data_IF_944857643727
#
_entry.id   IF_944857643727
#
_cell.length_a   1.000
_cell.length_b   1.000
_cell.length_c   1.000
_cell.angle_alpha   90.00
_cell.angle_beta   90.00
_cell.angle_gamma   90.00
#
_symmetry.space_group_name_H-M   'P 1'
#
loop_
_entity.id
_entity.type
_entity.pdbx_description
1 polymer ?
#
# COMPACT_ATOMS: atom_id res chain seq x y z
N UNK A 1 3.57 -28.28 27.94
CA UNK A 1 2.52 -26.83 27.36
C UNK A 1 2.74 -27.74 25.61
N UNK A 2 1.53 -27.78 24.91
CA UNK A 2 1.40 -28.09 23.52
C UNK A 2 1.25 -27.01 22.88
N UNK A 3 1.69 -26.97 22.06
CA UNK A 3 1.44 -26.18 20.45
C UNK A 3 0.24 -26.86 19.84
N UNK A 4 -0.57 -25.18 19.47
CA UNK A 4 -1.47 -25.66 18.55
C UNK A 4 -1.12 -25.91 17.27
N UNK A 5 -2.12 -26.77 16.69
CA UNK A 5 -1.56 -27.54 14.88
C UNK A 5 -2.81 -26.77 14.86
N UNK A 6 -2.81 -25.88 13.70
CA UNK A 6 -4.05 -25.45 12.78
C UNK A 6 -3.98 -26.45 11.04
N UNK A 7 -5.41 -27.01 11.28
CA UNK A 7 -5.90 -27.74 10.95
C UNK A 7 -6.67 -26.85 9.37
N UNK A 8 -6.18 -26.93 8.25
CA UNK A 8 -6.34 -26.31 6.88
C UNK A 8 -7.72 -26.99 6.47
N UNK A 9 -8.79 -26.63 6.75
CA UNK A 9 -10.08 -27.61 5.80
C UNK A 9 -10.19 -26.65 4.31
N UNK A 10 -10.07 -27.55 3.41
CA UNK A 10 -10.33 -27.23 2.02
C UNK A 10 -11.85 -27.78 1.65
N UNK A 11 -13.03 -26.69 1.22
CA UNK A 11 -14.03 -27.04 0.92
C UNK A 11 -14.02 -27.45 -0.54
N UNK A 12 -13.98 -28.86 -1.09
CA UNK A 12 -13.96 -29.21 -2.71
C UNK A 12 -15.07 -29.57 -2.64
N UNK A 13 -16.25 -28.60 -2.83
CA UNK A 13 -17.08 -28.93 -3.74
C UNK A 13 -17.47 -29.45 -4.68
N UNK A 14 -17.62 -30.31 -4.70
CA UNK A 14 -17.59 -31.12 -6.41
C UNK A 14 -18.53 -31.89 -6.64
N UNK A 15 -19.69 -32.03 -7.33
CA UNK A 15 -21.04 -32.74 -7.84
C UNK A 15 -20.16 -33.82 -8.44
N UNK A 16 -20.88 -34.50 -8.10
CA UNK A 16 -21.14 -36.04 -9.02
C UNK A 16 -20.69 -37.63 -8.23
N UNK A 17 -21.80 -38.48 -7.80
CA UNK A 17 -21.68 -39.48 -7.09
C UNK A 17 -22.81 -40.46 -8.21
N UNK A 18 -22.59 -41.25 -8.97
CA UNK A 18 -22.81 -42.69 -9.25
C UNK A 18 -21.90 -43.48 -8.98
N UNK A 19 -22.02 -44.62 -8.29
CA UNK A 19 -21.79 -45.79 -7.67
C UNK A 19 -21.81 -46.43 -9.44
N UNK A 20 -20.53 -47.75 -9.40
CA UNK A 20 -20.18 -49.31 -9.28
C UNK A 20 -18.57 -49.44 -9.63
N UNK A 21 -17.84 -50.61 -8.48
CA UNK A 21 -17.80 -51.54 -9.06
C UNK A 21 -16.05 -51.53 -9.46
N UNK A 22 -15.30 -52.87 -8.08
CA UNK A 22 -14.37 -53.11 -8.42
C UNK A 22 -12.94 -52.73 -8.31
N UNK A 23 -12.81 -53.53 -7.35
CA UNK A 23 -10.94 -53.66 -6.61
C UNK A 23 -9.61 -54.57 -7.69
N UNK A 24 -8.74 -53.79 -7.93
CA UNK A 24 -7.84 -54.24 -8.30
C UNK A 24 -6.84 -54.09 -7.92
N UNK A 25 -5.41 -54.05 -7.24
CA UNK A 25 -4.31 -53.85 -6.54
C UNK A 25 -3.28 -53.74 -7.99
N UNK A 26 -2.99 -52.52 -8.31
CA UNK A 26 -1.34 -52.15 -9.25
C UNK A 26 -0.62 -51.56 -8.43
N UNK A 27 0.56 -51.52 -7.38
CA UNK A 27 1.93 -50.64 -7.33
C UNK A 27 2.26 -50.39 -9.04
N UNK A 28 2.53 -49.31 -8.89
CA UNK A 28 3.75 -48.65 -9.75
C UNK A 28 4.33 -47.53 -9.58
N UNK A 29 5.48 -47.63 -9.19
CA UNK A 29 6.11 -46.11 -8.77
C UNK A 29 6.26 -45.26 -10.13
N UNK A 30 5.82 -44.09 -10.65
CA UNK A 30 6.79 -42.90 -11.22
C UNK A 30 7.24 -42.06 -9.84
N UNK A 31 8.53 -41.50 -10.31
CA UNK A 31 8.70 -40.65 -9.84
C UNK A 31 8.32 -39.56 -10.68
N UNK A 32 7.82 -38.09 -9.96
CA UNK A 32 7.88 -36.40 -10.41
C UNK A 32 7.97 -36.00 -9.08
N UNK A 33 9.19 -35.76 -9.15
CA UNK A 33 9.82 -34.37 -7.69
C UNK A 33 9.11 -33.28 -8.74
N UNK A 34 7.80 -32.46 -8.47
CA UNK A 34 7.57 -31.48 -8.51
C UNK A 34 8.22 -30.57 -7.66
N UNK A 35 9.12 -29.98 -8.01
CA UNK A 35 10.19 -28.98 -7.15
C UNK A 35 8.99 -28.04 -7.76
N UNK A 36 8.54 -27.37 -6.92
CA UNK A 36 7.80 -26.08 -7.03
C UNK A 36 8.31 -24.93 -6.62
N UNK A 37 9.18 -24.24 -7.84
CA UNK A 37 10.22 -23.24 -7.84
C UNK A 37 9.27 -22.26 -7.84
N UNK A 38 9.20 -22.21 -6.92
CA UNK A 38 8.00 -20.32 -5.81
C UNK A 38 9.19 -19.27 -6.94
N UNK A 39 9.14 -19.17 -8.41
CA UNK A 39 9.38 -17.65 -8.90
C UNK A 39 8.31 -16.90 -8.00
N UNK A 40 10.01 -16.20 -7.43
CA UNK A 40 9.61 -15.20 -6.99
C UNK A 40 8.27 -13.74 -7.88
N UNK A 41 7.92 -13.60 -7.53
CA UNK A 41 6.60 -12.89 -8.22
C UNK A 41 7.51 -11.46 -8.76
N UNK A 42 8.02 -11.46 -9.52
CA UNK A 42 8.35 -10.45 -10.73
C UNK A 42 7.85 -9.19 -10.58
N UNK A 43 6.55 -9.41 -10.43
CA UNK A 43 5.71 -8.08 -11.14
C UNK A 43 6.06 -7.18 -10.28
N UNK A 44 6.50 -6.79 -8.74
CA UNK A 44 6.10 -5.78 -8.14
C UNK A 44 7.74 -5.27 -8.52
N UNK A 45 8.74 -5.98 -8.22
CA UNK A 45 10.49 -5.06 -8.28
C UNK A 45 10.68 -4.49 -9.57
N UNK A 46 10.25 -4.42 -10.87
CA UNK A 46 10.55 -3.99 -11.86
C UNK A 46 10.63 -2.32 -12.39
N UNK A 47 9.50 -2.30 -11.72
CA UNK A 47 8.76 -0.80 -11.70
C UNK A 47 9.19 0.05 -11.23
N UNK A 48 10.58 -0.05 -10.43
CA UNK A 48 11.00 0.93 -9.08
C UNK A 48 12.59 0.64 -9.56
N UNK A 49 12.98 0.05 -10.08
CA UNK A 49 14.17 0.20 -10.81
C UNK A 49 14.70 1.48 -12.36
N UNK A 50 13.68 2.24 -12.32
CA UNK A 50 13.99 3.25 -13.58
C UNK A 50 14.59 4.12 -12.95
N UNK A 51 16.05 4.00 -13.68
CA UNK A 51 17.28 5.48 -13.39
C UNK A 51 16.44 6.60 -13.67
N UNK A 52 15.66 6.69 -13.95
CA UNK A 52 15.04 8.53 -14.71
C UNK A 52 13.77 8.50 -13.74
N UNK A 53 13.29 8.21 -12.65
CA UNK A 53 12.55 9.06 -11.82
C UNK A 53 12.63 10.43 -11.48
N UNK A 54 11.94 11.61 -11.59
CA UNK A 54 12.07 13.00 -11.00
C UNK A 54 12.62 12.76 -9.37
N UNK A 55 12.86 14.06 -8.74
CA UNK A 55 13.29 14.12 -7.63
C UNK A 55 11.93 13.98 -6.91
N UNK A 56 12.44 14.08 -5.37
CA UNK A 56 11.22 13.55 -4.47
C UNK A 56 10.00 14.48 -4.40
N UNK A 57 9.19 13.83 -4.53
CA UNK A 57 7.90 14.95 -4.45
C UNK A 57 6.94 14.12 -3.63
N UNK A 58 6.53 14.81 -3.04
CA UNK A 58 5.16 14.47 -1.45
C UNK A 58 4.06 15.11 -1.33
N UNK A 59 2.84 14.38 -1.33
CA UNK A 59 1.58 14.73 -1.85
C UNK A 59 0.90 14.62 -0.42
N UNK A 60 0.16 15.33 0.29
CA UNK A 60 -0.50 15.30 1.50
C UNK A 60 -2.30 15.71 1.08
N UNK A 61 -2.68 14.74 1.14
CA UNK A 61 -4.43 15.07 0.83
C UNK A 61 -4.98 14.16 2.01
N UNK A 62 -6.28 15.87 2.83
CA UNK A 62 -6.89 15.68 3.81
C UNK A 62 -8.14 15.14 2.90
N UNK A 63 -8.62 13.97 3.11
CA UNK A 63 -9.44 13.16 2.47
C UNK A 63 -10.88 13.49 2.83
N UNK A 64 -11.07 13.97 4.27
CA UNK A 64 -12.46 15.23 4.31
C UNK A 64 -12.84 16.01 3.54
N UNK A 65 -11.75 16.35 2.69
CA UNK A 65 -12.37 18.14 2.29
C UNK A 65 -11.78 17.64 0.76
N UNK A 66 -11.13 16.66 -0.02
CA UNK A 66 -11.28 16.60 -1.11
C UNK A 66 -12.48 15.76 -2.13
N UNK A 67 -12.92 16.41 -3.14
CA UNK A 67 -13.56 15.99 -3.70
C UNK A 67 -13.03 14.71 -4.69
N UNK A 68 -13.70 13.38 -5.19
CA UNK A 68 -13.28 12.58 -5.81
C UNK A 68 -12.75 12.73 -6.95
N UNK A 69 -13.30 13.60 -8.25
CA UNK A 69 -12.58 14.20 -9.78
C UNK A 69 -11.58 15.12 -8.84
N UNK A 70 -11.45 15.81 -7.92
CA UNK A 70 -10.17 16.53 -7.58
C UNK A 70 -8.95 15.08 -7.21
N UNK A 71 -9.03 14.41 -6.85
CA UNK A 71 -8.24 13.09 -6.93
C UNK A 71 -7.84 12.50 -7.36
N UNK A 72 -8.85 12.16 -8.41
CA UNK A 72 -8.82 11.77 -9.62
C UNK A 72 -7.55 12.28 -10.46
N UNK A 73 -7.95 13.47 -10.53
CA UNK A 73 -7.03 14.61 -11.63
C UNK A 73 -5.99 14.40 -11.23
N UNK A 74 -5.91 14.64 -9.74
CA UNK A 74 -4.69 14.28 -8.81
C UNK A 74 -3.25 13.29 -9.21
N UNK A 75 -4.35 11.85 -9.09
CA UNK A 75 -3.31 10.54 -9.40
C UNK A 75 -3.01 10.78 -11.18
N UNK A 76 -4.17 11.01 -11.89
CA UNK A 76 -3.41 10.88 -13.04
C UNK A 76 -2.58 11.59 -13.62
N UNK A 77 -2.42 13.10 -13.26
CA UNK A 77 -1.34 14.28 -13.48
C UNK A 77 -0.33 13.86 -13.00
N UNK A 78 -0.27 13.44 -11.62
CA UNK A 78 1.16 13.26 -10.77
C UNK A 78 2.46 12.16 -10.64
N UNK A 79 0.98 11.20 -10.77
CA UNK A 79 1.29 9.79 -11.13
C UNK A 79 2.41 9.60 -10.57
N UNK A 80 1.54 8.89 -8.80
CA UNK A 80 2.30 8.98 -7.66
C UNK A 80 3.11 6.94 -8.07
N UNK A 81 4.11 6.98 -7.33
CA UNK A 81 4.40 5.58 -7.68
C UNK A 81 3.93 5.24 -6.05
N UNK A 82 3.63 5.95 -4.96
CA UNK A 82 3.13 4.60 -3.67
C UNK A 82 2.14 6.01 -2.98
N UNK A 83 0.66 5.25 -2.86
CA UNK A 83 0.01 5.92 -2.42
C UNK A 83 -0.19 4.87 -1.10
N UNK A 84 0.03 5.82 0.27
CA UNK A 84 -0.30 5.66 1.71
C UNK A 84 -1.49 6.07 2.10
N UNK A 85 -2.21 5.04 3.00
CA UNK A 85 -3.05 5.63 3.07
C UNK A 85 -3.31 5.73 4.84
N UNK A 86 -3.21 6.68 5.66
CA UNK A 86 -3.17 6.80 7.14
C UNK A 86 -3.85 6.86 7.91
N UNK A 87 -4.89 6.63 6.83
CA UNK A 87 -6.60 6.75 7.84
C UNK A 87 -6.94 4.91 8.04
N UNK A 88 -7.54 5.50 9.54
CA UNK A 88 -8.18 4.05 10.19
C UNK A 88 -8.92 3.31 8.95
N UNK A 89 -9.82 3.75 8.59
CA UNK A 89 -10.92 3.24 7.61
C UNK A 89 -10.81 4.09 6.46
N UNK A 90 -10.62 3.07 4.64
CA UNK A 90 -10.35 3.94 3.67
C UNK A 90 -11.70 3.73 3.03
N UNK A 91 -12.55 4.89 3.17
CA UNK A 91 -13.76 4.83 2.65
C UNK A 91 -13.17 5.98 1.71
N UNK A 92 -13.87 5.33 0.68
CA UNK A 92 -13.56 6.20 -0.84
C UNK A 92 -14.86 6.15 -1.54
N UNK A 93 -16.31 6.06 -1.02
CA UNK A 93 -17.64 6.08 -1.31
C UNK A 93 -17.89 7.77 -1.17
N UNK A 94 -16.81 8.74 -1.56
CA UNK A 94 -17.03 10.00 -1.28
C UNK A 94 -17.74 10.88 -2.62
N UNK A 95 -18.34 11.88 -2.48
CA UNK A 95 -19.18 12.61 -3.45
C UNK A 95 -17.76 12.93 -4.91
N UNK A 96 -18.37 11.98 -6.06
CA UNK A 96 -17.79 12.08 -7.69
C UNK A 96 -16.43 11.22 -7.18
N UNK A 97 -16.45 10.16 -6.55
CA UNK A 97 -16.02 8.86 -7.28
C UNK A 97 -16.29 7.97 -6.21
N UNK A 98 -16.32 6.20 -6.76
CA UNK A 98 -16.12 5.47 -5.99
C UNK A 98 -14.77 4.66 -5.91
N UNK A 99 -14.78 3.08 -4.91
CA UNK A 99 -14.01 2.55 -4.66
C UNK A 99 -13.10 2.34 -5.69
N UNK A 100 -13.69 1.03 -6.63
CA UNK A 100 -12.87 0.49 -7.71
C UNK A 100 -12.24 1.46 -8.82
N UNK A 101 -13.43 2.24 -8.98
CA UNK A 101 -12.96 3.89 -9.70
C UNK A 101 -11.67 4.30 -9.55
N UNK A 102 -11.67 4.41 -8.32
CA UNK A 102 -10.17 5.15 -7.96
C UNK A 102 -9.19 4.06 -7.48
N UNK A 103 -9.32 3.03 -7.32
CA UNK A 103 -7.92 1.88 -7.41
C UNK A 103 -8.05 1.62 -9.19
N UNK A 104 -9.11 1.73 -9.95
CA UNK A 104 -8.59 1.16 -11.62
C UNK A 104 -7.49 2.65 -11.69
N UNK A 105 -7.86 4.06 -11.22
CA UNK A 105 -6.56 4.67 -11.52
C UNK A 105 -5.62 4.58 -11.23
N UNK A 106 -5.20 3.90 -9.83
CA UNK A 106 -3.99 3.55 -8.96
C UNK A 106 -3.58 2.27 -10.08
N UNK A 107 -4.21 1.57 -10.18
CA UNK A 107 -3.54 0.43 -11.25
C UNK A 107 -3.27 1.16 -12.56
N UNK A 108 -3.75 1.99 -13.33
CA UNK A 108 -3.81 2.69 -14.54
C UNK A 108 -2.19 3.36 -15.06
N UNK A 109 -1.87 3.55 -13.67
CA UNK A 109 -0.59 4.98 -13.51
C UNK A 109 0.80 4.26 -12.79
N UNK A 110 0.15 2.77 -12.20
CA UNK A 110 1.36 1.96 -11.72
C UNK A 110 1.50 2.04 -10.19
N UNK A 111 0.57 2.50 -10.09
CA UNK A 111 0.69 3.37 -7.88
C UNK A 111 0.33 2.19 -7.40
N UNK A 112 1.69 2.12 -6.34
CA UNK A 112 1.26 1.10 -5.28
C UNK A 112 0.45 1.71 -4.35
N UNK A 113 -0.72 1.07 -3.63
CA UNK A 113 -1.53 1.41 -2.96
C UNK A 113 -0.90 0.40 -1.41
N UNK A 114 -1.05 1.32 -0.75
CA UNK A 114 -0.90 0.78 0.98
C UNK A 114 -1.95 1.59 2.14
N UNK A 115 -2.46 0.72 2.59
CA UNK A 115 -3.31 1.18 3.70
C UNK A 115 -2.51 0.42 5.57
N UNK A 116 -1.20 1.93 5.62
CA UNK A 116 -1.11 1.69 7.19
C UNK A 116 -1.65 2.55 7.80
N UNK A 117 -2.56 2.65 9.02
CA UNK A 117 -3.35 3.46 9.61
C UNK A 117 -2.16 4.06 10.57
N UNK A 118 -3.12 5.22 10.93
CA UNK A 118 -2.42 5.80 12.23
C UNK A 118 -3.36 5.98 13.28
N UNK A 119 -3.10 6.02 14.88
CA UNK A 119 -3.84 6.22 15.46
C UNK A 119 -4.10 7.80 15.82
N UNK A 120 -4.92 8.56 14.83
CA UNK A 120 -4.70 10.25 15.03
C UNK A 120 -5.37 10.71 16.02
N UNK A 121 -6.96 9.79 16.57
CA UNK A 121 -7.56 10.29 17.68
C UNK A 121 -6.40 10.22 19.23
N UNK A 122 -5.45 9.68 18.98
CA UNK A 122 -4.14 9.60 20.24
C UNK A 122 -2.91 10.24 19.82
N UNK A 123 -3.08 11.08 18.64
CA UNK A 123 -1.51 12.10 18.54
C UNK A 123 -2.12 13.15 18.51
N UNK A 124 -0.86 14.06 19.06
CA UNK A 124 -1.20 15.46 19.11
C UNK A 124 0.27 15.94 18.24
N UNK A 125 -0.28 17.65 17.95
CA UNK A 125 0.55 18.23 17.29
C UNK A 125 2.33 17.83 17.96
N UNK A 126 2.28 18.14 19.26
CA UNK A 126 4.04 17.90 19.81
C UNK A 126 4.77 16.45 19.61
N UNK A 127 3.01 15.28 19.41
CA UNK A 127 4.35 14.12 18.64
C UNK A 127 5.26 13.86 17.52
N UNK A 128 4.30 14.94 16.46
CA UNK A 128 5.24 14.97 15.14
C UNK A 128 6.74 15.90 15.01
N UNK A 129 6.20 17.09 16.38
CA UNK A 129 7.30 18.40 16.53
C UNK A 129 8.89 17.23 16.96
N UNK A 130 8.28 15.99 17.66
CA UNK A 130 9.38 15.80 18.59
C UNK A 130 10.24 14.74 18.04
N UNK A 131 11.38 14.39 18.31
CA UNK A 131 12.13 13.21 17.82
C UNK A 131 11.93 11.92 18.28
N UNK A 132 11.36 11.00 17.68
CA UNK A 132 10.82 9.77 17.91
C UNK A 132 9.91 10.00 19.06
N UNK A 133 9.00 11.28 18.57
CA UNK A 133 7.61 11.13 19.17
C UNK A 133 6.49 10.56 18.44
N UNK A 134 6.61 10.12 17.24
CA UNK A 134 5.60 9.37 16.17
C UNK A 134 6.32 8.69 15.44
N UNK A 135 6.01 7.37 14.74
CA UNK A 135 6.71 7.01 13.55
C UNK A 135 5.68 6.88 11.96
N UNK A 136 5.51 7.56 11.48
CA UNK A 136 4.85 7.27 10.48
C UNK A 136 5.41 5.90 9.65
N UNK A 137 4.28 5.47 9.12
CA UNK A 137 4.48 4.04 8.69
C UNK A 137 5.01 3.97 7.07
N UNK A 138 5.90 3.57 6.84
CA UNK A 138 6.27 3.79 5.47
C UNK A 138 7.40 4.83 4.62
N UNK A 139 7.08 5.87 6.34
CA UNK A 139 8.13 7.44 5.34
C UNK A 139 9.86 7.08 5.13
N UNK A 140 10.17 6.14 6.19
CA UNK A 140 11.48 5.97 5.70
C UNK A 140 11.82 5.25 4.28
N UNK A 141 11.21 4.07 4.29
CA UNK A 141 10.60 3.20 3.19
C UNK A 141 11.03 3.97 1.79
N UNK A 142 9.67 4.70 2.34
CA UNK A 142 9.31 5.76 0.50
C UNK A 142 9.98 6.53 0.39
N UNK A 143 10.75 7.81 1.37
CA UNK A 143 11.08 8.61 1.75
C UNK A 143 12.57 8.89 1.70
N UNK A 144 13.03 7.83 2.36
CA UNK A 144 14.87 7.84 2.68
C UNK A 144 15.69 7.11 1.74
N UNK A 145 14.80 5.84 1.37
CA UNK A 145 15.74 4.54 0.98
C UNK A 145 15.14 4.93 -0.30
N UNK A 146 13.93 5.21 -0.96
CA UNK A 146 13.81 5.18 -2.11
C UNK A 146 14.25 6.34 -3.01
N UNK A 147 13.62 7.40 -2.42
CA UNK A 147 14.14 9.36 -2.23
C UNK A 147 13.90 9.63 -4.11
N UNK A 148 13.15 9.18 -4.50
CA UNK A 148 12.49 9.59 -6.06
C UNK A 148 11.14 9.23 -6.07
N UNK A 149 10.99 9.80 -7.32
CA UNK A 149 9.33 10.13 -8.06
C UNK A 149 8.29 10.40 -6.57
N UNK A 150 6.80 10.44 -7.21
CA UNK A 150 6.08 11.12 -5.95
C UNK A 150 5.47 9.97 -5.27
N UNK A 151 5.16 11.01 -3.95
CA UNK A 151 4.39 9.91 -2.78
C UNK A 151 3.29 10.80 -3.17
N UNK A 152 2.12 9.65 -2.42
CA UNK A 152 1.05 10.25 -1.84
C UNK A 152 0.83 10.13 -0.68
N UNK A 153 0.28 10.46 0.33
CA UNK A 153 -0.40 10.30 1.73
C UNK A 153 -1.61 10.68 1.87
N UNK A 154 -2.32 9.61 2.31
CA UNK A 154 -3.77 10.38 2.80
C UNK A 154 -4.15 10.23 3.92
N UNK A 155 -4.89 11.18 4.56
CA UNK A 155 -4.82 11.37 5.72
C UNK A 155 -6.08 11.94 6.59
N UNK A 156 -6.94 11.82 7.38
CA UNK A 156 -8.50 11.79 7.27
C UNK A 156 -8.93 13.62 7.49
N UNK A 157 -8.15 14.76 8.04
CA UNK A 157 -8.36 15.70 8.22
C UNK A 157 -7.42 17.08 7.51
N UNK A 158 -7.65 17.97 7.54
CA UNK A 158 -6.26 19.08 7.95
C UNK A 158 -5.80 19.40 8.62
N UNK A 159 -5.73 18.77 9.54
CA UNK A 159 -5.48 19.24 10.88
C UNK A 159 -4.20 18.26 11.25
N UNK A 160 -4.57 16.87 10.71
CA UNK A 160 -3.80 15.94 10.53
C UNK A 160 -2.77 16.31 9.20
N UNK A 161 -2.98 16.89 7.99
CA UNK A 161 -1.89 17.16 7.30
C UNK A 161 -0.76 17.91 7.60
N UNK A 162 -1.08 19.09 8.13
CA UNK A 162 -0.51 19.90 9.14
C UNK A 162 0.66 18.92 9.89
N UNK A 163 0.10 18.66 10.64
CA UNK A 163 1.01 17.31 11.12
C UNK A 163 1.92 16.70 10.50
N UNK A 164 1.59 16.43 9.89
CA UNK A 164 2.20 15.36 8.76
C UNK A 164 3.19 15.90 8.26
N UNK A 165 3.01 17.33 7.56
CA UNK A 165 3.82 17.88 6.76
C UNK A 165 4.66 18.30 7.81
N UNK A 166 4.68 18.77 8.92
CA UNK A 166 5.94 19.43 9.91
C UNK A 166 6.71 18.03 10.30
N UNK A 167 6.13 17.14 10.29
CA UNK A 167 7.31 15.64 10.42
C UNK A 167 7.74 15.51 9.49
N UNK A 168 7.10 15.54 8.08
CA UNK A 168 7.67 15.02 6.79
C UNK A 168 9.10 15.81 6.70
N UNK A 169 9.00 17.62 6.74
CA UNK A 169 9.59 18.18 6.56
C UNK A 169 10.86 17.73 7.74
N UNK A 170 10.90 17.71 8.71
CA UNK A 170 11.35 17.12 10.11
C UNK A 170 12.54 15.92 9.42
N UNK A 171 11.66 14.93 8.84
CA UNK A 171 12.51 13.72 8.73
C UNK A 171 13.47 13.83 7.88
N UNK A 172 13.18 14.62 6.50
CA UNK A 172 13.53 14.70 4.69
C UNK A 172 14.81 15.76 5.72
N UNK A 173 14.63 16.57 5.87
CA UNK A 173 15.57 17.78 6.72
C UNK A 173 17.18 16.80 7.12
N UNK A 174 16.33 16.06 7.70
CA UNK A 174 17.78 15.50 8.51
C UNK A 174 18.07 14.30 7.77
N UNK A 175 17.18 13.34 6.67
CA UNK A 175 17.65 12.19 5.90
C UNK A 175 17.33 12.52 4.51
N UNK A 176 16.99 13.03 4.02
CA UNK A 176 16.99 12.97 2.48
C UNK A 176 18.59 13.47 1.95
N UNK A 177 18.88 12.73 0.57
CA UNK A 177 20.00 12.98 -0.24
C UNK A 177 19.03 13.35 -1.44
N UNK A 178 18.69 13.74 -1.99
CA UNK A 178 17.57 14.59 -3.03
C UNK A 178 16.83 15.61 -2.65
N UNK A 179 16.94 16.51 -3.34
CA UNK A 179 15.78 18.03 -3.69
C UNK A 179 14.49 17.12 -3.35
N UNK A 180 13.40 17.97 -2.61
CA UNK A 180 11.98 17.30 -1.83
C UNK A 180 11.21 18.47 -2.23
N UNK A 181 10.16 18.38 -2.55
CA UNK A 181 8.98 19.46 -2.48
C UNK A 181 7.48 18.56 -1.62
N UNK A 182 7.18 19.40 -0.51
CA UNK A 182 6.06 18.45 0.02
C UNK A 182 4.72 19.83 -0.58
N UNK A 183 3.88 19.18 -1.18
CA UNK A 183 2.78 19.93 -1.76
C UNK A 183 1.05 18.99 -0.52
N UNK A 184 0.37 20.33 -0.55
CA UNK A 184 -0.78 19.41 0.18
C UNK A 184 -2.32 19.98 -1.26
N UNK A 185 -2.42 18.58 -1.31
CA UNK A 185 -3.79 18.68 -2.19
C UNK A 185 -5.26 19.09 -1.44
N UNK A 186 -5.91 19.92 -1.99
CA UNK A 186 -7.23 20.18 -1.56
C UNK A 186 -8.37 20.28 -2.60
#
# INVERSE_FOLDING_TARGET
MAKPQLTLVENTGSWHSRIDGRVVAQTHEVATRDTVVNSPRADQLDLFDALALPDLRVFVVAMDTVHGRTLQKAVLSIKPRSVIDLRYAARFDQYGSDRDTLFAYFKSVGSYYALDSMPWHDLSIRDFMTEGGVQVPRVHHELVELDRGAVMFFVPKPQHASMLIAYLNRTLSAKAKTSWRIEQIG
#
